data_IF_129596798470
#
_entry.id   IF_129596798470
#
_cell.length_a   1.000
_cell.length_b   1.000
_cell.length_c   1.000
_cell.angle_alpha   90.00
_cell.angle_beta   90.00
_cell.angle_gamma   90.00
#
_symmetry.space_group_name_H-M   'P 1'
#
loop_
_entity.id
_entity.type
_entity.pdbx_description
1 polymer ?
#
# COMPACT_ATOMS: atom_id res chain seq x y z
N UNK A 1 -16.53 -27.11 44.29
CA UNK A 1 -17.48 -26.53 44.94
C UNK A 1 -16.58 -25.10 44.44
N UNK A 2 -17.28 -24.15 44.15
CA UNK A 2 -16.45 -22.23 44.17
C UNK A 2 -15.60 -22.09 43.83
N UNK A 3 -14.81 -21.03 43.24
CA UNK A 3 -14.54 -19.52 43.41
C UNK A 3 -13.41 -19.85 43.32
N UNK A 4 -12.39 -18.90 42.58
CA UNK A 4 -12.63 -17.59 42.65
C UNK A 4 -11.53 -17.16 41.24
N UNK A 5 -13.01 -16.22 40.37
CA UNK A 5 -12.47 -15.60 39.40
C UNK A 5 -11.90 -14.26 39.31
N UNK A 6 -10.72 -14.42 38.91
CA UNK A 6 -9.59 -13.01 38.52
C UNK A 6 -10.37 -12.68 37.16
N UNK A 7 -10.61 -11.42 37.10
CA UNK A 7 -10.62 -10.92 35.95
C UNK A 7 -10.12 -9.66 36.20
N UNK A 8 -8.89 -9.84 35.35
CA UNK A 8 -8.09 -8.84 34.90
C UNK A 8 -8.14 -8.44 33.45
N UNK A 9 -8.50 -6.91 33.03
CA UNK A 9 -8.78 -6.40 32.18
C UNK A 9 -7.82 -6.11 31.51
N UNK A 10 -8.17 -5.70 30.04
CA UNK A 10 -6.48 -5.35 28.94
C UNK A 10 -6.81 -3.80 30.12
N UNK A 11 -5.67 -3.21 29.62
CA UNK A 11 -5.27 -1.37 29.08
C UNK A 11 -3.66 -1.41 29.52
N UNK A 12 -2.82 -0.28 28.72
CA UNK A 12 -1.62 -0.02 28.59
C UNK A 12 -0.62 -0.29 29.80
N UNK A 13 0.28 -0.70 28.81
CA UNK A 13 1.80 -0.22 29.02
C UNK A 13 2.66 -0.48 27.55
N UNK A 14 2.28 0.31 26.91
CA UNK A 14 3.12 0.84 25.45
C UNK A 14 4.25 1.41 26.63
N UNK A 15 5.77 0.55 26.35
CA UNK A 15 6.66 1.49 26.38
C UNK A 15 6.81 2.57 25.47
N UNK A 16 6.61 3.57 25.17
CA UNK A 16 7.30 4.93 25.02
C UNK A 16 8.49 4.78 25.58
N UNK A 17 9.55 3.94 25.56
CA UNK A 17 10.97 4.42 25.13
C UNK A 17 11.86 5.10 23.87
N UNK A 18 11.40 6.05 23.74
CA UNK A 18 11.92 6.32 22.55
C UNK A 18 13.84 6.14 22.43
N UNK A 19 14.20 5.52 21.36
CA UNK A 19 15.25 5.55 20.43
C UNK A 19 15.16 6.35 18.92
N UNK A 20 15.10 7.75 19.57
CA UNK A 20 15.62 8.64 18.27
C UNK A 20 17.04 9.07 18.32
N UNK A 21 17.41 7.59 17.10
CA UNK A 21 19.01 7.42 17.19
C UNK A 21 18.84 6.52 15.68
N UNK A 22 19.70 7.32 14.66
CA UNK A 22 19.32 6.60 13.13
C UNK A 22 19.78 4.84 12.97
N UNK A 23 19.29 4.27 12.65
CA UNK A 23 20.24 3.15 11.81
C UNK A 23 19.74 2.48 10.83
N UNK A 24 18.20 2.95 9.87
CA UNK A 24 18.06 1.96 8.78
C UNK A 24 17.51 2.81 7.60
N UNK A 25 18.45 4.40 8.04
CA UNK A 25 18.80 5.22 6.36
C UNK A 25 19.91 5.33 6.00
N UNK A 26 21.17 4.33 6.83
CA UNK A 26 22.27 4.37 6.29
C UNK A 26 22.90 3.65 5.33
N UNK A 27 21.95 2.31 4.65
CA UNK A 27 22.25 1.58 3.56
C UNK A 27 21.17 1.83 2.38
N UNK A 28 21.05 1.84 1.32
CA UNK A 28 20.11 1.49 0.47
C UNK A 28 20.41 0.33 -0.33
N UNK A 29 19.67 -0.78 -0.46
CA UNK A 29 19.93 -1.81 -1.21
C UNK A 29 18.67 -2.62 -2.42
N UNK A 30 19.03 -2.76 -3.47
CA UNK A 30 18.24 -3.05 -4.46
C UNK A 30 18.78 -4.04 -5.05
N UNK A 31 18.87 -5.43 -4.96
CA UNK A 31 19.30 -6.66 -5.33
C UNK A 31 18.06 -7.07 -6.14
N UNK A 32 18.61 -7.40 -7.61
CA UNK A 32 17.33 -7.77 -8.54
C UNK A 32 16.58 -6.63 -9.23
N UNK A 33 16.54 -5.54 -9.37
CA UNK A 33 15.59 -4.61 -9.99
C UNK A 33 14.78 -4.98 -11.11
N UNK A 34 15.16 -6.20 -11.58
CA UNK A 34 14.06 -6.37 -12.44
C UNK A 34 13.37 -7.98 -12.03
N UNK A 35 13.66 -8.24 -11.01
CA UNK A 35 12.60 -9.32 -10.49
C UNK A 35 11.51 -8.62 -9.93
N UNK A 36 12.36 -7.08 -9.02
CA UNK A 36 11.45 -6.21 -8.74
C UNK A 36 10.27 -5.78 -9.84
N UNK A 37 10.74 -5.34 -10.56
CA UNK A 37 9.27 -4.45 -11.40
C UNK A 37 8.66 -5.86 -11.91
N UNK A 38 9.00 -6.54 -12.32
CA UNK A 38 7.72 -7.93 -12.44
C UNK A 38 6.97 -8.24 -11.29
N UNK A 39 7.22 -8.53 -10.46
CA UNK A 39 6.84 -8.98 -9.23
C UNK A 39 6.14 -7.68 -8.27
N UNK A 40 6.34 -6.69 -8.95
CA UNK A 40 4.97 -5.27 -8.72
C UNK A 40 4.57 -5.02 -10.10
N UNK A 41 4.56 -5.04 -10.93
CA UNK A 41 3.49 -5.80 -12.18
C UNK A 41 2.93 -6.35 -12.04
N UNK A 42 2.78 -7.49 -12.10
CA UNK A 42 2.11 -8.85 -10.68
C UNK A 42 0.93 -8.18 -10.12
N UNK A 43 1.29 -7.16 -9.07
CA UNK A 43 0.77 -6.95 -8.10
C UNK A 43 -0.10 -5.97 -8.83
N UNK A 44 0.45 -5.16 -9.63
CA UNK A 44 -0.45 -4.36 -9.96
C UNK A 44 -1.63 -4.59 -10.65
N UNK A 45 -1.21 -5.63 -11.64
CA UNK A 45 -2.10 -6.51 -12.39
C UNK A 45 -3.18 -7.64 -11.37
N UNK A 46 -3.23 -7.99 -10.54
CA UNK A 46 -4.12 -8.74 -9.62
C UNK A 46 -4.82 -7.71 -8.86
N UNK A 47 -4.13 -6.87 -8.35
CA UNK A 47 -5.25 -5.83 -7.61
C UNK A 47 -6.26 -5.44 -8.44
N UNK A 48 -5.88 -5.19 -9.92
CA UNK A 48 -6.89 -4.83 -10.75
C UNK A 48 -8.52 -5.57 -11.05
N UNK A 49 -7.36 -6.67 -11.25
CA UNK A 49 -8.46 -8.48 -11.46
C UNK A 49 -9.78 -8.06 -10.24
N UNK A 50 -8.95 -7.99 -8.90
CA UNK A 50 -9.75 -7.83 -7.81
C UNK A 50 -10.97 -7.07 -7.67
N UNK A 51 -9.99 -5.82 -8.53
CA UNK A 51 -10.88 -4.66 -7.86
C UNK A 51 -12.43 -4.48 -8.86
N UNK A 52 -12.12 -5.33 -10.05
CA UNK A 52 -13.36 -5.75 -11.19
C UNK A 52 -14.08 -6.96 -9.89
N UNK A 53 -13.39 -8.00 -9.81
CA UNK A 53 -14.34 -8.91 -9.29
C UNK A 53 -15.20 -8.31 -7.70
N UNK A 54 -14.70 -7.71 -7.40
CA UNK A 54 -15.35 -6.70 -6.03
C UNK A 54 -16.60 -5.60 -6.54
N UNK A 55 -16.16 -5.11 -7.76
CA UNK A 55 -17.10 -3.93 -8.35
C UNK A 55 -18.67 -5.46 -9.09
N UNK A 56 -18.21 -6.13 -9.72
CA UNK A 56 -19.07 -7.65 -10.66
C UNK A 56 -20.16 -8.02 -9.15
N UNK A 57 -19.49 -7.99 -7.89
CA UNK A 57 -20.12 -8.68 -6.63
C UNK A 57 -20.70 -7.63 -6.15
N UNK A 58 -21.09 -6.42 -5.96
CA UNK A 58 -21.34 -5.12 -5.92
C UNK A 58 -22.82 -4.81 -6.60
N UNK A 59 -22.28 -4.48 -7.86
CA UNK A 59 -23.31 -5.00 -8.92
C UNK A 59 -24.67 -6.40 -8.91
N UNK A 60 -23.95 -7.51 -8.62
CA UNK A 60 -24.63 -8.31 -8.14
C UNK A 60 -25.78 -8.13 -6.61
N UNK A 61 -24.77 -7.74 -5.87
CA UNK A 61 -25.57 -7.19 -4.60
C UNK A 61 -26.41 -6.58 -4.93
N UNK A 62 -26.52 -4.97 -5.07
CA UNK A 62 -27.37 -4.59 -5.74
C UNK A 62 -28.52 -4.63 -6.04
N UNK A 63 -28.73 -5.61 -7.25
CA UNK A 63 -29.86 -6.02 -7.85
C UNK A 63 -31.05 -7.22 -7.18
N UNK A 64 -29.72 -7.66 -5.82
CA UNK A 64 -30.67 -8.86 -4.92
C UNK A 64 -30.87 -8.09 -3.50
N UNK A 65 -31.16 -6.75 -3.65
CA UNK A 65 -31.07 -5.96 -2.55
C UNK A 65 -32.64 -5.95 -1.96
N UNK A 66 -33.22 -6.43 -3.02
CA UNK A 66 -34.89 -6.76 -2.22
C UNK A 66 -35.14 -8.39 -1.95
N UNK A 67 -34.09 -8.56 -1.64
CA UNK A 67 -33.77 -10.16 -0.82
C UNK A 67 -33.32 -10.29 0.40
N UNK A 68 -32.36 -9.30 0.48
CA UNK A 68 -31.37 -9.40 1.71
C UNK A 68 -30.87 -7.85 1.62
N UNK A 69 -31.69 -7.08 1.82
CA UNK A 69 -31.29 -5.92 2.24
C UNK A 69 -29.50 -5.77 3.03
N UNK A 70 -29.36 -5.98 3.84
CA UNK A 70 -28.24 -5.94 5.14
C UNK A 70 -26.75 -6.92 3.82
N UNK A 71 -26.95 -7.72 3.71
CA UNK A 71 -26.44 -8.38 3.30
C UNK A 71 -25.85 -7.83 1.29
N UNK A 72 -26.54 -7.84 1.33
CA UNK A 72 -26.38 -6.75 0.05
C UNK A 72 -25.60 -5.29 0.25
N UNK A 73 -25.95 -4.49 1.16
CA UNK A 73 -25.34 -3.17 1.20
C UNK A 73 -24.45 -3.64 2.32
N UNK A 74 -23.69 -4.93 3.08
CA UNK A 74 -22.06 -5.12 3.42
C UNK A 74 -21.37 -5.40 1.86
N UNK A 75 -22.17 -5.56 0.99
CA UNK A 75 -20.79 -6.06 -0.18
C UNK A 75 -20.45 -5.03 -0.86
N UNK A 76 -22.12 -3.91 -1.12
CA UNK A 76 -21.23 -2.80 -1.84
C UNK A 76 -20.42 -2.10 -1.06
N UNK A 77 -20.44 -1.99 0.61
CA UNK A 77 -19.64 -1.18 0.73
C UNK A 77 -18.02 -1.48 1.33
N UNK A 78 -17.94 -2.97 1.42
CA UNK A 78 -16.76 -3.83 1.35
C UNK A 78 -16.08 -3.45 -0.38
N UNK A 79 -16.48 -3.39 -1.40
CA UNK A 79 -16.19 -2.70 -2.45
C UNK A 79 -15.61 -1.80 -2.61
N UNK A 80 -16.95 -0.82 -2.03
CA UNK A 80 -16.22 0.60 -1.99
C UNK A 80 -15.23 0.89 -1.45
N UNK A 81 -15.34 0.27 0.03
CA UNK A 81 -13.55 0.56 0.65
C UNK A 81 -12.35 0.17 0.29
N UNK A 82 -12.34 -0.97 -0.79
CA UNK A 82 -11.57 -1.98 -1.41
C UNK A 82 -10.97 -0.83 -2.50
N UNK A 83 -12.15 -0.39 -3.11
CA UNK A 83 -11.83 0.60 -4.61
C UNK A 83 -10.93 1.79 -3.68
N UNK A 84 -11.49 2.18 -2.95
CA UNK A 84 -10.92 3.26 -2.09
C UNK A 84 -9.43 3.26 -1.42
N UNK A 85 -8.98 2.01 -1.03
CA UNK A 85 -7.91 1.80 -0.66
C UNK A 85 -7.11 1.67 -1.77
N UNK A 86 -7.18 0.72 -2.71
CA UNK A 86 -6.57 0.67 -3.73
C UNK A 86 -6.18 1.63 -4.79
N UNK A 87 -6.94 2.74 -4.51
CA UNK A 87 -6.59 4.30 -5.06
C UNK A 87 -5.98 4.70 -4.08
N UNK A 88 -6.24 5.18 -3.03
CA UNK A 88 -5.86 6.06 -2.77
C UNK A 88 -4.25 5.54 -1.55
N UNK A 89 -4.09 4.24 -1.62
CA UNK A 89 -2.73 3.84 -0.42
C UNK A 89 -2.07 3.16 -2.06
N UNK A 90 -2.74 1.82 -2.09
CA UNK A 90 -1.86 0.44 -2.46
C UNK A 90 -1.77 1.10 -4.44
N UNK A 91 -2.15 1.39 -4.94
CA UNK A 91 -2.10 1.49 -6.42
C UNK A 91 -0.57 2.90 -6.72
N UNK A 92 -1.13 3.92 -5.71
CA UNK A 92 -0.03 5.02 -5.67
C UNK A 92 1.66 4.28 -5.50
N UNK A 93 1.53 3.67 -4.19
CA UNK A 93 2.89 3.33 -3.47
C UNK A 93 3.14 2.08 -4.45
N UNK A 94 2.70 0.61 -5.18
CA UNK A 94 3.12 0.06 -6.10
C UNK A 94 4.20 1.04 -6.90
N UNK A 95 3.38 2.47 -7.96
CA UNK A 95 3.69 2.30 -8.94
C UNK A 95 4.63 3.14 -8.72
N UNK A 96 5.19 3.99 -7.35
CA UNK A 96 6.16 4.33 -6.85
C UNK A 96 7.55 3.68 -6.46
N UNK A 97 7.36 2.20 -5.96
CA UNK A 97 8.08 1.46 -5.98
C UNK A 97 8.82 0.61 -7.18
N UNK A 98 7.97 0.80 -8.24
CA UNK A 98 7.82 0.53 -9.69
C UNK A 98 8.76 1.27 -10.20
N UNK A 99 8.90 2.93 -10.25
CA UNK A 99 9.45 3.62 -10.70
C UNK A 99 10.88 3.40 -10.26
N UNK A 100 11.02 3.11 -8.38
CA UNK A 100 12.29 3.17 -8.25
C UNK A 100 13.29 1.83 -8.07
N UNK A 101 12.64 0.51 -8.74
CA UNK A 101 13.27 -0.47 -8.93
C UNK A 101 13.46 -0.39 -10.84
N UNK A 102 12.61 0.10 -11.46
CA UNK A 102 13.41 1.11 -12.97
C UNK A 102 14.22 1.75 -12.65
N UNK A 103 14.41 3.04 -12.25
CA UNK A 103 15.84 3.76 -11.60
C UNK A 103 16.93 3.22 -11.37
N UNK A 104 16.74 2.13 -10.51
CA UNK A 104 17.88 1.16 -10.27
C UNK A 104 18.03 0.96 -11.27
N UNK A 105 17.58 -0.23 -12.21
CA UNK A 105 17.84 -0.49 -13.04
C UNK A 105 18.63 -0.23 -14.44
N UNK A 106 18.25 1.44 -14.44
CA UNK A 106 18.40 1.92 -15.53
C UNK A 106 20.18 2.20 -15.38
N UNK A 107 20.12 2.79 -13.84
CA UNK A 107 21.75 3.43 -13.03
C UNK A 107 22.60 2.72 -12.94
N UNK A 108 22.18 1.41 -12.58
CA UNK A 108 23.05 0.08 -11.85
C UNK A 108 22.94 -0.92 -12.77
N UNK A 109 22.13 -1.34 -13.44
CA UNK A 109 21.77 -3.06 -14.13
C UNK A 109 20.99 -3.97 -13.66
N UNK A 110 21.45 -5.05 -14.07
CA UNK A 110 20.33 -6.27 -13.71
C UNK A 110 20.65 -6.68 -11.86
N UNK A 111 21.97 -6.33 -12.00
CA UNK A 111 22.30 -6.92 -10.67
C UNK A 111 21.86 -5.76 -9.35
N UNK A 112 21.47 -4.71 -9.70
CA UNK A 112 21.52 -3.82 -8.43
C UNK A 112 22.42 -3.06 -8.17
N UNK A 113 21.91 -2.73 -6.66
CA UNK A 113 22.82 -1.94 -5.98
C UNK A 113 22.67 -1.96 -4.55
N UNK A 114 23.81 -1.87 -3.68
CA UNK A 114 24.22 -1.77 -2.44
C UNK A 114 24.74 0.02 -2.14
N UNK A 115 24.01 1.06 -1.17
CA UNK A 115 25.09 1.75 -0.84
C UNK A 115 25.07 2.08 0.08
N UNK A 116 26.15 1.88 0.33
CA UNK A 116 27.12 2.02 1.74
C UNK A 116 27.02 3.58 2.59
N UNK A 117 27.47 4.52 1.91
CA UNK A 117 27.62 6.06 2.18
C UNK A 117 25.98 6.30 2.52
N UNK A 118 26.15 7.11 3.93
CA UNK A 118 24.47 6.61 4.63
C UNK A 118 23.97 8.12 3.67
N UNK A 119 24.46 9.58 3.31
CA UNK A 119 24.08 10.61 2.48
C UNK A 119 23.39 10.04 1.11
N UNK A 120 23.86 9.30 0.44
CA UNK A 120 23.46 8.66 -1.00
C UNK A 120 22.42 7.78 -0.90
N UNK A 121 22.78 6.88 -0.08
CA UNK A 121 21.58 6.00 1.11
C UNK A 121 20.53 6.92 1.38
N UNK A 122 20.20 7.84 2.10
CA UNK A 122 19.37 8.49 2.66
C UNK A 122 18.70 9.15 1.39
N UNK A 123 19.33 9.77 0.20
CA UNK A 123 18.68 10.38 -1.44
C UNK A 123 18.08 9.23 -1.77
N UNK A 124 18.66 7.90 -1.80
CA UNK A 124 17.70 6.72 -2.78
C UNK A 124 16.80 6.56 -1.77
N UNK A 125 16.79 6.15 -0.91
CA UNK A 125 15.39 6.09 0.58
C UNK A 125 14.52 7.31 0.44
N UNK A 126 14.50 8.13 0.69
CA UNK A 126 13.12 9.36 0.35
C UNK A 126 12.72 8.81 -1.26
N UNK A 127 13.48 8.71 -2.14
CA UNK A 127 12.76 8.85 -3.51
C UNK A 127 11.46 8.41 -3.56
N UNK A 128 10.89 7.54 -2.78
CA UNK A 128 9.78 6.79 -3.05
C UNK A 128 8.92 7.39 -2.33
N UNK A 129 9.09 8.36 -1.10
CA UNK A 129 8.45 9.25 -0.21
C UNK A 129 7.99 10.57 -1.37
N UNK A 130 9.10 11.53 -1.38
CA UNK A 130 8.69 12.30 -2.76
C UNK A 130 7.92 12.19 -3.67
N UNK A 131 8.14 11.08 -4.63
CA UNK A 131 6.97 11.14 -5.63
C UNK A 131 5.75 10.22 -5.05
N UNK A 132 5.60 9.86 -4.08
CA UNK A 132 4.32 9.37 -3.57
C UNK A 132 3.63 10.87 -3.48
N UNK A 133 4.33 12.07 -2.90
CA UNK A 133 3.82 12.96 -2.45
C UNK A 133 3.33 13.42 -4.04
N UNK A 134 4.12 13.47 -4.73
CA UNK A 134 4.00 14.30 -6.20
C UNK A 134 2.57 13.52 -6.56
N UNK A 135 2.33 12.25 -6.93
CA UNK A 135 1.87 11.41 -7.64
C UNK A 135 0.05 11.69 -6.62
N UNK A 136 -0.10 12.13 -5.51
CA UNK A 136 -0.78 12.05 -4.14
C UNK A 136 -1.36 13.82 -4.69
N UNK A 137 -0.38 14.60 -4.92
CA UNK A 137 -1.00 15.94 -4.85
C UNK A 137 -1.46 16.07 -6.67
N UNK A 138 -1.01 15.53 -7.88
CA UNK A 138 -1.40 15.74 -9.16
C UNK A 138 -2.99 15.13 -9.17
N UNK A 139 -3.05 13.99 -8.48
CA UNK A 139 -4.57 13.37 -8.05
C UNK A 139 -5.46 14.62 -7.57
N UNK A 140 -4.95 15.14 -6.56
CA UNK A 140 -5.94 16.30 -6.30
C UNK A 140 -6.11 17.74 -6.70
N UNK A 141 -5.39 18.01 -7.44
CA UNK A 141 -5.11 18.82 -8.67
C UNK A 141 -5.77 18.52 -10.15
N UNK A 142 -6.47 17.70 -10.32
CA UNK A 142 -7.12 16.75 -11.66
C UNK A 142 -8.47 17.54 -11.39
N UNK A 143 -9.21 18.30 -12.30
CA UNK A 143 -10.32 18.48 -12.26
C UNK A 143 -11.78 17.28 -12.13
N UNK A 144 -12.61 16.56 -11.60
CA UNK A 144 -13.63 15.40 -11.92
C UNK A 144 -14.16 15.61 -13.24
N UNK A 145 -13.88 14.36 -13.70
CA UNK A 145 -14.74 14.26 -14.84
C UNK A 145 -16.04 14.74 -15.26
N UNK A 146 -16.26 15.05 -16.17
CA UNK A 146 -17.24 15.67 -16.95
C UNK A 146 -18.77 15.10 -16.37
N UNK A 147 -19.56 15.33 -16.45
CA UNK A 147 -20.89 14.76 -15.88
C UNK A 147 -21.84 14.56 -17.58
#
# INVERSE_FOLDING_TARGET
MLAERHNERVEDQIDASGSVGGSDESVFSIVDPQGAVISLARLVVNGQKMLNTMREAAETAQSAQGVAPDQARRVVDKSRDFEQDWNDEKLPLLIVSMRLALEVLDTFGPEGVTVEDPIEAAIWNNKPHVWLNEVKAQRNSSPPPPS
#
